data_IF_132516735513
#
_entry.id   IF_132516735513
#
_cell.length_a   1.000
_cell.length_b   1.000
_cell.length_c   1.000
_cell.angle_alpha   90.00
_cell.angle_beta   90.00
_cell.angle_gamma   90.00
#
_symmetry.space_group_name_H-M   'P 1'
#
loop_
_entity.id
_entity.type
_entity.pdbx_description
1 polymer ?
#
# COMPACT_ATOMS: atom_id res chain seq x y z
N UNK A 1 -15.66 10.73 11.61
CA UNK A 1 -15.62 10.32 10.19
C UNK A 1 -13.79 10.28 9.96
N UNK A 2 -12.98 10.48 10.41
CA UNK A 2 -11.65 9.96 10.53
C UNK A 2 -11.45 8.52 10.75
N UNK A 3 -11.87 7.59 11.80
CA UNK A 3 -11.44 6.68 12.28
C UNK A 3 -12.58 5.29 11.00
N UNK A 4 -13.72 5.78 10.58
CA UNK A 4 -13.98 4.92 9.42
C UNK A 4 -13.13 5.04 7.87
N UNK A 5 -12.69 6.12 7.91
CA UNK A 5 -11.68 6.41 6.48
C UNK A 5 -10.20 5.72 7.06
N UNK A 6 -9.79 6.05 8.08
CA UNK A 6 -8.10 5.32 8.29
C UNK A 6 -8.48 3.78 8.69
N UNK A 7 -9.72 2.99 9.04
CA UNK A 7 -9.97 1.79 8.66
C UNK A 7 -10.02 1.25 7.41
N UNK A 8 -10.47 2.06 6.57
CA UNK A 8 -10.73 1.80 5.28
C UNK A 8 -8.94 1.70 4.41
N UNK A 9 -8.08 2.95 4.97
CA UNK A 9 -7.20 2.88 4.42
C UNK A 9 -5.99 1.62 5.17
N UNK A 10 -6.12 1.12 6.44
CA UNK A 10 -5.17 -0.15 6.75
C UNK A 10 -6.46 -0.98 6.21
N UNK A 11 -7.26 -1.22 5.70
CA UNK A 11 -7.94 -2.62 4.78
C UNK A 11 -7.41 -2.51 3.54
N UNK A 12 -7.34 -1.52 2.93
CA UNK A 12 -6.71 -1.36 1.61
C UNK A 12 -4.93 -1.38 1.56
N UNK A 13 -4.53 -0.98 2.35
CA UNK A 13 -2.81 -1.42 2.53
C UNK A 13 -2.94 -2.42 2.73
N UNK A 14 -3.68 -3.33 3.68
CA UNK A 14 -2.99 -4.91 3.96
C UNK A 14 -3.57 -5.59 2.67
N UNK A 15 -4.40 -5.30 2.20
CA UNK A 15 -4.35 -6.24 0.91
C UNK A 15 -3.90 -5.79 -0.36
N UNK A 16 -3.61 -4.37 -0.27
CA UNK A 16 -2.28 -4.78 -1.41
C UNK A 16 -1.19 -5.33 -1.52
N UNK A 17 -0.83 -5.38 0.42
CA UNK A 17 0.15 -6.43 0.69
C UNK A 17 0.59 -7.34 0.00
N UNK A 18 -0.78 -8.42 0.32
CA UNK A 18 -1.65 -9.72 -0.08
C UNK A 18 -1.28 -9.85 -1.63
N UNK A 19 -2.02 -9.10 -2.10
CA UNK A 19 -1.45 -9.07 -3.86
C UNK A 19 -0.40 -8.47 -3.98
N UNK A 20 0.55 -7.82 -3.40
CA UNK A 20 2.06 -8.13 -3.72
C UNK A 20 2.66 -8.90 -3.56
N UNK A 21 2.57 -9.79 -2.42
CA UNK A 21 2.86 -11.28 -1.95
C UNK A 21 2.84 -12.20 -3.00
N UNK A 22 1.51 -12.39 -3.22
CA UNK A 22 0.78 -13.48 -4.20
C UNK A 22 1.49 -12.63 -5.75
N UNK A 23 2.04 -11.65 -6.59
CA UNK A 23 2.21 -11.45 -7.49
C UNK A 23 3.51 -11.85 -7.69
N UNK A 24 4.68 -11.80 -6.52
CA UNK A 24 6.34 -11.94 -6.33
C UNK A 24 6.09 -13.91 -5.77
N UNK A 25 5.48 -14.07 -5.26
CA UNK A 25 4.99 -15.51 -5.43
C UNK A 25 4.66 -16.29 -6.92
N UNK A 26 3.95 -15.47 -7.67
CA UNK A 26 3.45 -15.90 -9.28
C UNK A 26 4.96 -15.82 -10.48
N UNK A 27 5.85 -14.72 -9.70
CA UNK A 27 6.65 -13.97 -10.72
C UNK A 27 5.81 -12.87 -11.49
N UNK A 28 5.23 -12.56 -11.36
CA UNK A 28 4.31 -11.47 -11.94
C UNK A 28 4.66 -10.18 -11.75
N UNK A 29 5.41 -9.85 -12.48
CA UNK A 29 6.49 -8.96 -12.61
C UNK A 29 5.45 -7.21 -12.53
N UNK A 30 4.30 -7.68 -13.24
CA UNK A 30 3.54 -6.26 -14.07
C UNK A 30 2.46 -6.21 -12.74
N UNK A 31 2.15 -7.44 -11.77
CA UNK A 31 1.52 -7.46 -10.53
C UNK A 31 2.04 -6.90 -9.35
N UNK A 32 3.59 -6.98 -9.71
CA UNK A 32 4.66 -6.41 -9.10
C UNK A 32 4.36 -5.03 -8.42
N UNK A 33 5.06 -4.56 -9.79
CA UNK A 33 4.69 -3.40 -9.83
C UNK A 33 3.40 -2.19 -9.29
N UNK A 34 2.12 -3.13 -9.80
CA UNK A 34 0.94 -2.06 -9.85
C UNK A 34 0.69 -2.54 -8.31
N UNK A 35 1.02 -3.47 -7.50
CA UNK A 35 0.68 -3.57 -6.18
C UNK A 35 1.98 -2.47 -5.19
N UNK A 36 2.85 -2.13 -5.73
CA UNK A 36 4.19 -1.40 -5.08
C UNK A 36 3.56 -0.12 -5.39
N UNK A 37 3.16 0.57 -6.25
CA UNK A 37 2.55 1.69 -6.79
C UNK A 37 1.25 2.05 -6.32
N UNK A 38 0.32 0.97 -5.79
CA UNK A 38 -0.95 1.06 -4.87
C UNK A 38 -0.39 1.42 -3.36
N UNK A 39 0.29 0.85 -3.36
CA UNK A 39 0.91 0.66 -1.35
C UNK A 39 1.39 2.46 -1.46
N UNK A 40 2.10 2.85 -2.24
CA UNK A 40 3.00 4.02 -2.41
C UNK A 40 1.73 5.40 -2.48
N UNK A 41 1.02 4.79 -3.28
CA UNK A 41 -0.70 5.71 -3.76
C UNK A 41 -0.80 5.93 -2.17
N UNK A 42 -1.72 4.51 -1.49
CA UNK A 42 -2.70 4.73 -0.08
C UNK A 42 -1.78 5.62 1.34
N UNK A 43 -0.06 5.18 1.12
CA UNK A 43 0.39 5.94 2.14
C UNK A 43 1.25 7.38 2.21
N UNK A 44 0.77 7.82 0.49
CA UNK A 44 0.65 9.48 0.42
C UNK A 44 -0.92 10.05 0.76
N UNK A 45 -1.41 9.32 0.53
CA UNK A 45 -3.02 9.48 0.60
C UNK A 45 -3.15 9.80 2.04
N UNK A 46 -2.46 8.73 2.95
CA UNK A 46 -2.91 8.36 4.70
C UNK A 46 -2.16 10.00 4.85
N UNK A 47 -1.02 10.04 4.48
CA UNK A 47 -0.08 11.68 4.99
C UNK A 47 -0.78 12.98 4.40
N UNK A 48 -1.53 12.79 3.77
CA UNK A 48 -1.92 14.31 3.56
C UNK A 48 -3.11 14.22 4.25
N UNK A 49 -4.08 13.39 4.82
CA UNK A 49 -4.76 13.60 5.83
C UNK A 49 -4.17 13.04 6.97
N UNK A 50 -3.21 13.00 7.56
CA UNK A 50 -2.39 13.34 8.82
C UNK A 50 -2.10 11.82 9.38
N UNK A 51 -2.96 10.97 8.68
CA UNK A 51 -3.23 9.73 9.52
C UNK A 51 -1.89 8.84 9.17
N UNK A 52 -1.35 8.50 10.04
CA UNK A 52 -0.11 7.40 10.26
C UNK A 52 0.03 6.45 10.14
N UNK A 53 0.24 5.37 9.19
CA UNK A 53 -0.26 4.09 8.71
C UNK A 53 1.14 3.42 8.88
N UNK A 54 1.21 2.16 9.72
CA UNK A 54 2.83 1.45 9.82
C UNK A 54 3.57 0.99 8.44
N UNK A 55 4.30 1.34 8.07
CA UNK A 55 4.97 1.04 6.84
C UNK A 55 6.37 1.02 6.54
N UNK A 56 7.21 0.12 5.67
CA UNK A 56 8.92 0.01 5.41
C UNK A 56 9.02 1.18 4.56
N UNK A 57 10.34 1.44 4.70
CA UNK A 57 10.49 2.39 3.75
C UNK A 57 10.89 2.16 2.28
N UNK A 58 10.63 1.41 2.27
CA UNK A 58 10.56 0.38 0.43
C UNK A 58 9.34 0.47 -0.14
N UNK A 59 8.01 0.62 0.95
CA UNK A 59 6.39 0.99 0.48
C UNK A 59 6.31 2.24 0.16
N UNK A 60 7.18 3.24 0.74
CA UNK A 60 6.95 4.46 0.78
C UNK A 60 7.72 4.93 -0.56
N UNK A 61 8.92 4.72 -1.05
CA UNK A 61 9.54 5.03 -2.14
C UNK A 61 8.68 4.46 -2.66
N UNK A 62 8.38 3.24 -3.36
CA UNK A 62 7.76 3.11 -4.69
C UNK A 62 9.28 2.41 -5.26
N UNK A 63 9.14 1.54 -6.06
CA UNK A 63 10.87 0.93 -6.56
C UNK A 63 10.30 2.19 -7.61
N UNK A 64 12.06 2.57 -7.66
CA UNK A 64 12.31 3.65 -8.67
C UNK A 64 12.20 3.38 -9.83
#
# INVERSE_FOLDING_TARGET
MTAMFEEELRAQLAQARNDLAAARADGDLDGVQASQGRISGLLRLAASHGIALEHTVEEERGEA
#
